data_IF_869182934513
#
_entry.id   IF_869182934513
#
_cell.length_a   1.000
_cell.length_b   1.000
_cell.length_c   1.000
_cell.angle_alpha   90.00
_cell.angle_beta   90.00
_cell.angle_gamma   90.00
#
_symmetry.space_group_name_H-M   'P 1'
#
loop_
_entity.id
_entity.type
_entity.pdbx_description
1 polymer ?
#
# COMPACT_ATOMS: atom_id res chain seq x y z
N UNK A 1 14.24 -59.83 17.19
CA UNK A 1 14.81 -58.56 17.03
C UNK A 1 14.07 -57.43 16.18
N UNK A 2 12.95 -56.88 16.70
CA UNK A 2 12.25 -55.44 16.27
C UNK A 2 13.27 -54.17 16.14
N UNK A 3 13.25 -53.72 15.08
CA UNK A 3 14.09 -52.45 14.33
C UNK A 3 13.29 -51.98 14.36
N UNK A 4 13.14 -50.28 15.81
CA UNK A 4 12.17 -49.85 16.02
C UNK A 4 13.06 -48.54 14.46
N UNK A 5 12.18 -48.12 14.02
CA UNK A 5 12.45 -46.89 12.94
C UNK A 5 11.85 -45.60 13.50
N UNK A 6 13.30 -44.75 14.15
CA UNK A 6 12.67 -43.63 14.43
C UNK A 6 12.45 -42.91 13.69
N UNK A 7 10.86 -42.17 13.46
CA UNK A 7 10.44 -41.03 12.58
C UNK A 7 10.55 -39.89 13.16
N UNK A 8 11.78 -39.08 12.82
CA UNK A 8 11.73 -37.82 13.02
C UNK A 8 11.09 -36.95 12.26
N UNK A 9 9.82 -36.39 13.24
CA UNK A 9 8.60 -35.57 12.83
C UNK A 9 9.90 -34.18 12.68
N UNK A 10 9.91 -33.87 11.07
CA UNK A 10 9.98 -32.70 10.89
C UNK A 10 8.82 -31.35 11.58
N UNK A 11 8.59 -31.02 12.44
CA UNK A 11 7.65 -29.77 12.54
C UNK A 11 7.94 -28.56 11.84
N UNK A 12 7.66 -28.37 10.64
CA UNK A 12 7.22 -27.44 9.67
C UNK A 12 7.03 -26.41 10.36
N UNK A 13 7.40 -25.06 11.17
CA UNK A 13 7.00 -24.40 11.91
C UNK A 13 6.60 -23.42 10.45
N UNK A 14 5.24 -23.42 10.23
CA UNK A 14 4.46 -22.62 9.57
C UNK A 14 4.70 -21.24 10.32
N UNK A 15 5.06 -20.55 10.30
CA UNK A 15 4.79 -18.98 10.49
C UNK A 15 3.82 -18.47 9.92
N UNK A 16 2.49 -19.19 10.79
CA UNK A 16 1.12 -18.45 10.58
C UNK A 16 1.56 -16.88 10.78
N UNK A 17 1.04 -15.87 9.24
CA UNK A 17 1.38 -14.51 9.78
C UNK A 17 -0.20 -14.28 10.28
N UNK A 18 -0.63 -14.40 11.78
CA UNK A 18 -1.40 -13.95 12.07
C UNK A 18 -1.87 -12.39 12.03
N UNK A 19 -2.58 -12.09 11.55
CA UNK A 19 -3.20 -10.63 11.58
C UNK A 19 -3.36 -10.04 12.84
N UNK A 20 -2.26 -9.76 13.16
CA UNK A 20 -2.06 -8.59 14.60
C UNK A 20 -2.69 -7.88 14.19
N UNK A 21 -3.41 -6.68 14.98
CA UNK A 21 -3.50 -5.65 14.48
C UNK A 21 -2.29 -4.39 14.54
N UNK A 22 -1.92 -4.22 13.52
CA UNK A 22 -0.11 -3.69 13.62
C UNK A 22 -0.09 -3.14 15.03
N UNK A 23 0.32 -3.89 15.91
CA UNK A 23 1.05 -3.62 17.01
C UNK A 23 2.38 -2.56 16.49
N UNK A 24 2.35 -1.28 16.59
CA UNK A 24 2.72 0.15 15.98
C UNK A 24 4.22 -0.45 15.82
N UNK A 25 4.87 -1.42 15.16
CA UNK A 25 5.77 -1.21 14.74
C UNK A 25 6.24 0.08 13.71
N UNK A 26 7.32 1.03 13.94
CA UNK A 26 6.81 2.18 13.57
C UNK A 26 6.97 2.49 12.13
N UNK A 27 5.75 2.24 11.13
CA UNK A 27 5.72 2.49 10.17
C UNK A 27 5.14 3.80 10.54
N UNK A 28 6.40 4.83 9.34
CA UNK A 28 5.83 6.12 9.15
C UNK A 28 4.94 6.28 7.73
N UNK A 29 3.94 7.04 7.79
CA UNK A 29 3.37 7.45 6.60
C UNK A 29 3.27 8.70 6.44
N UNK A 30 2.96 8.79 5.26
CA UNK A 30 2.36 10.61 4.94
C UNK A 30 1.07 10.05 4.03
N UNK A 31 0.19 11.08 4.14
CA UNK A 31 -0.81 11.09 3.29
C UNK A 31 -2.06 11.79 3.23
N UNK A 32 -2.80 11.46 2.84
CA UNK A 32 -4.32 11.65 2.61
C UNK A 32 -5.09 10.65 3.03
N UNK A 33 -6.56 10.37 3.86
CA UNK A 33 -7.51 10.05 3.91
C UNK A 33 -8.92 10.84 3.80
N UNK A 34 -10.15 9.49 3.83
CA UNK A 34 -11.10 10.25 3.62
C UNK A 34 -12.34 9.23 4.58
N UNK A 35 -12.90 9.44 5.77
CA UNK A 35 -13.82 8.61 6.28
C UNK A 35 -15.14 8.75 5.52
N UNK A 36 -15.78 8.35 4.96
CA UNK A 36 -17.17 8.70 4.57
C UNK A 36 -17.96 8.82 5.57
N UNK A 37 -19.29 8.50 5.93
CA UNK A 37 -20.71 8.51 6.74
C UNK A 37 -21.35 7.19 5.45
N UNK A 38 -20.53 7.11 4.56
CA UNK A 38 -21.84 6.29 3.69
C UNK A 38 -20.41 5.05 3.54
N UNK A 39 -20.90 4.01 3.45
CA UNK A 39 -20.64 2.21 3.40
C UNK A 39 -20.55 1.96 1.95
N UNK A 40 -20.79 2.98 1.12
CA UNK A 40 -20.54 2.65 -0.09
C UNK A 40 -19.27 2.66 -1.25
N UNK A 41 -18.80 2.48 -0.46
CA UNK A 41 -17.20 2.92 -1.45
C UNK A 41 -16.85 1.36 -1.81
N UNK A 42 -16.54 1.22 -3.13
CA UNK A 42 -16.32 0.29 -4.25
C UNK A 42 -15.11 0.60 -5.01
N UNK A 43 -14.48 1.49 -4.73
CA UNK A 43 -12.90 1.48 -5.37
C UNK A 43 -12.53 2.90 -5.07
N UNK A 44 -11.54 2.82 -5.58
CA UNK A 44 -10.11 4.11 -5.26
C UNK A 44 -9.31 3.95 -6.32
N UNK A 45 -8.70 5.44 -6.69
CA UNK A 45 -7.64 5.25 -7.54
C UNK A 45 -6.96 6.67 -7.23
N UNK A 46 -5.59 6.56 -7.79
CA UNK A 46 -4.73 7.88 -8.18
C UNK A 46 -3.65 7.26 -9.38
N UNK A 47 -3.70 8.33 -9.76
CA UNK A 47 -1.77 8.80 -10.41
C UNK A 47 -1.02 8.91 -9.34
N UNK A 48 -0.12 7.81 -9.50
CA UNK A 48 1.30 8.09 -8.34
C UNK A 48 2.34 8.51 -9.68
N UNK A 49 3.43 9.21 -9.40
CA UNK A 49 4.59 9.60 -9.32
C UNK A 49 5.45 8.85 -9.72
N UNK A 50 6.50 8.21 -10.13
CA UNK A 50 7.97 6.95 -9.35
C UNK A 50 8.89 7.57 -9.31
N UNK A 51 8.93 8.69 -8.36
CA UNK A 51 10.08 9.64 -7.71
C UNK A 51 11.25 8.18 -7.29
N UNK A 52 12.41 9.23 -7.33
CA UNK A 52 13.69 8.25 -7.01
C UNK A 52 13.41 7.79 -5.18
N UNK A 53 13.74 6.99 -5.11
CA UNK A 53 14.62 6.77 -3.61
C UNK A 53 15.78 6.01 -3.36
N UNK A 54 15.82 6.63 -2.45
CA UNK A 54 17.67 6.44 -1.45
C UNK A 54 18.06 4.73 -1.64
N UNK A 55 18.94 5.21 -0.18
CA UNK A 55 19.38 3.80 0.34
C UNK A 55 18.18 2.72 1.34
N UNK A 56 17.75 1.92 0.72
CA UNK A 56 16.82 0.85 1.68
C UNK A 56 17.51 -0.19 2.43
N UNK A 57 17.52 -0.24 3.83
CA UNK A 57 18.02 -1.54 4.39
C UNK A 57 17.67 -2.59 4.11
N UNK A 58 18.30 -3.10 4.62
CA UNK A 58 18.40 -4.83 4.41
C UNK A 58 16.94 -5.41 5.51
N UNK A 59 15.64 -5.57 5.41
CA UNK A 59 14.32 -6.24 5.54
C UNK A 59 13.82 -5.13 6.12
N UNK A 60 14.09 -3.91 5.39
CA UNK A 60 13.09 -2.84 5.26
C UNK A 60 12.50 -2.57 3.95
N UNK A 61 11.50 -1.82 3.74
CA UNK A 61 10.47 -1.24 2.83
C UNK A 61 10.36 0.12 2.58
N UNK A 62 9.97 0.82 1.55
CA UNK A 62 9.29 1.90 1.04
C UNK A 62 8.26 1.51 -0.15
N UNK A 63 6.95 2.10 0.09
CA UNK A 63 6.00 1.81 -0.98
C UNK A 63 5.00 3.54 -0.94
N UNK A 64 4.58 3.32 -2.11
CA UNK A 64 3.26 4.30 -2.50
C UNK A 64 1.91 3.65 -2.68
N UNK A 65 1.02 3.88 -2.16
CA UNK A 65 -0.48 3.20 -2.91
C UNK A 65 -1.65 3.80 -2.25
N UNK A 66 -3.16 3.80 -3.44
CA UNK A 66 -4.29 3.79 -2.72
C UNK A 66 -4.76 2.63 -1.94
N UNK A 67 -5.64 2.88 -1.33
CA UNK A 67 -5.90 1.73 -0.48
C UNK A 67 -8.05 2.18 -0.36
N UNK A 68 -8.74 0.97 0.15
CA UNK A 68 -9.95 1.18 0.62
C UNK A 68 -10.12 -0.17 1.69
N UNK A 69 -10.32 1.08 3.03
CA UNK A 69 -10.60 0.24 4.44
C UNK A 69 -11.99 0.56 4.74
N UNK A 70 -12.11 -1.02 5.32
CA UNK A 70 -13.30 -0.41 6.71
C UNK A 70 -12.50 -0.55 7.87
N UNK A 71 -13.29 0.44 8.55
CA UNK A 71 -12.75 1.40 9.58
C UNK A 71 -13.27 0.15 11.03
N UNK A 72 -12.34 0.02 11.79
CA UNK A 72 -12.32 -0.64 13.14
C UNK A 72 -12.16 -1.92 12.56
N UNK A 73 -11.94 -2.33 11.76
CA UNK A 73 -11.37 -4.05 11.31
C UNK A 73 -10.25 -3.89 10.16
N UNK A 74 -9.40 -5.41 10.50
CA UNK A 74 -8.41 -5.14 9.77
C UNK A 74 -8.26 -5.76 8.52
N UNK A 75 -9.84 -5.36 7.75
CA UNK A 75 -10.44 -5.68 6.43
C UNK A 75 -9.68 -4.10 4.90
N UNK A 76 -8.94 -4.69 4.23
CA UNK A 76 -8.34 -3.60 3.50
C UNK A 76 -8.08 -4.41 1.96
N UNK A 77 -8.00 -3.65 0.86
CA UNK A 77 -7.40 -4.01 -0.47
C UNK A 77 -6.53 -2.18 -0.96
N UNK A 78 -5.12 -3.06 -1.48
CA UNK A 78 -4.52 -1.88 -1.98
C UNK A 78 -3.80 -2.14 -2.88
N UNK A 79 -3.29 -1.55 -3.28
CA UNK A 79 -2.16 -1.67 -4.84
C UNK A 79 -1.16 -0.50 -5.13
N UNK A 80 -0.11 -1.07 -5.79
CA UNK A 80 0.73 0.28 -5.57
C UNK A 80 2.19 -0.42 -6.21
N UNK A 81 3.41 0.56 -5.42
CA UNK A 81 4.52 -0.03 -5.82
C UNK A 81 5.47 0.10 -4.54
N UNK A 82 6.39 -1.19 -4.61
CA UNK A 82 7.23 -0.72 -3.77
C UNK A 82 8.49 -1.11 -3.78
N UNK A 83 9.84 -0.78 -3.05
CA UNK A 83 11.10 -1.00 -3.24
C UNK A 83 11.34 -1.61 -1.81
N UNK A 84 11.85 -2.79 -2.20
CA UNK A 84 12.85 -3.87 -1.17
C UNK A 84 13.72 -4.57 -1.30
N UNK A 85 14.93 -4.56 -0.39
CA UNK A 85 15.95 -5.48 -0.59
C UNK A 85 15.92 -6.37 -0.80
N UNK A 86 15.67 -7.34 -2.17
CA UNK A 86 15.76 -8.48 -2.12
C UNK A 86 17.45 -9.15 -2.70
N UNK A 87 17.64 -10.18 -2.16
CA UNK A 87 19.05 -10.44 -1.91
C UNK A 87 20.51 -9.11 -2.07
N UNK A 88 20.01 -8.28 -0.94
CA UNK A 88 20.88 -6.90 -1.00
C UNK A 88 20.90 -5.91 -2.01
N UNK A 89 19.74 -6.01 -2.67
CA UNK A 89 19.80 -5.13 -4.54
C UNK A 89 18.39 -4.82 -3.96
N UNK A 90 18.25 -3.27 -3.61
CA UNK A 90 16.54 -2.49 -4.09
C UNK A 90 15.65 -2.85 -5.14
N UNK A 91 14.84 -3.86 -4.88
CA UNK A 91 13.88 -3.93 -6.23
C UNK A 91 12.67 -3.29 -6.01
N UNK A 92 12.57 -2.78 -7.12
CA UNK A 92 11.43 -1.95 -7.25
C UNK A 92 10.71 -3.12 -7.85
N UNK A 93 8.79 -2.85 -7.05
CA UNK A 93 8.03 -3.90 -8.21
C UNK A 93 6.60 -3.41 -7.80
N UNK A 94 5.83 -3.56 -8.75
CA UNK A 94 3.99 -3.43 -8.34
C UNK A 94 3.37 -4.48 -6.91
N UNK A 95 2.68 -3.90 -6.02
CA UNK A 95 2.84 -4.77 -5.27
C UNK A 95 1.02 -5.05 -5.17
N UNK A 96 -0.19 -5.66 -4.80
CA UNK A 96 -1.40 -5.94 -4.63
C UNK A 96 -1.72 -6.85 -3.11
N UNK A 97 -2.26 -5.92 -2.13
CA UNK A 97 -2.37 -6.41 -0.65
C UNK A 97 -3.59 -6.59 -0.30
N UNK A 98 -4.26 -7.62 0.41
CA UNK A 98 -5.38 -7.45 0.52
C UNK A 98 -5.79 -8.35 1.45
N UNK A 99 -6.60 -7.90 2.63
CA UNK A 99 -6.81 -8.46 3.90
C UNK A 99 -7.77 -8.36 4.54
N UNK A 100 -8.71 -10.24 4.67
CA UNK A 100 -10.01 -10.24 5.07
C UNK A 100 -10.49 -10.46 6.36
N UNK A 101 -9.44 -9.89 7.46
CA UNK A 101 -9.71 -9.42 8.78
C UNK A 101 -9.00 -10.79 9.65
N UNK A 102 -8.65 -11.50 8.92
CA UNK A 102 -7.65 -12.83 9.19
C UNK A 102 -6.22 -13.54 8.46
N UNK A 103 -6.52 -13.47 7.54
CA UNK A 103 -5.61 -13.89 5.91
C UNK A 103 -5.03 -12.44 5.48
N UNK A 104 -3.45 -12.58 5.32
CA UNK A 104 -3.30 -11.47 3.64
C UNK A 104 -3.29 -11.60 2.80
N UNK A 105 -3.68 -11.28 1.86
CA UNK A 105 -2.78 -12.10 0.47
C UNK A 105 -2.28 -10.77 -0.04
N UNK A 106 -1.05 -11.45 -0.74
CA UNK A 106 -0.22 -11.04 -1.17
C UNK A 106 0.47 -11.03 -2.86
N UNK A 107 0.13 -10.36 -3.55
CA UNK A 107 0.78 -10.17 -4.86
C UNK A 107 1.69 -9.30 -5.50
N UNK A 108 3.17 -9.72 -5.79
CA UNK A 108 4.30 -8.76 -6.08
C UNK A 108 4.54 -9.13 -7.62
N UNK A 109 4.49 -8.25 -8.59
CA UNK A 109 5.28 -8.31 -10.05
C UNK A 109 6.58 -8.52 -9.59
N UNK A 110 7.85 -9.35 -10.67
CA UNK A 110 8.83 -9.27 -10.86
C UNK A 110 9.81 -8.19 -11.25
N UNK A 111 8.49 -7.19 -11.45
CA UNK A 111 8.62 -5.49 -12.44
C UNK A 111 7.86 -4.78 -11.56
N UNK A 112 8.79 -3.61 -11.73
CA UNK A 112 7.92 -2.13 -11.36
C UNK A 112 8.19 -1.40 -12.40
N UNK A 113 7.82 0.05 -11.66
CA UNK A 113 7.62 1.12 -12.18
C UNK A 113 8.78 1.96 -12.37
N UNK A 114 8.99 2.29 -13.78
CA UNK A 114 10.37 2.96 -14.58
C UNK A 114 10.19 4.01 -13.38
N UNK A 115 11.75 4.91 -13.36
CA UNK A 115 11.55 5.87 -12.57
C UNK A 115 11.20 6.79 -13.47
N UNK A 116 10.38 8.16 -12.84
CA UNK A 116 10.32 9.67 -13.17
C UNK A 116 9.28 9.07 -14.31
N UNK A 117 8.42 8.26 -14.06
CA UNK A 117 6.74 7.77 -14.99
C UNK A 117 5.61 8.21 -13.89
N UNK A 118 4.84 8.23 -14.50
CA UNK A 118 3.16 8.58 -13.90
C UNK A 118 2.37 7.00 -14.01
N UNK A 119 1.76 6.14 -13.20
CA UNK A 119 1.21 5.38 -13.46
C UNK A 119 -0.25 5.38 -12.57
N UNK A 120 -1.20 4.69 -13.10
CA UNK A 120 -2.72 4.46 -12.67
C UNK A 120 -2.90 3.87 -11.62
N UNK A 121 -2.94 3.58 -10.37
CA UNK A 121 -3.28 2.66 -10.05
C UNK A 121 -5.04 2.41 -8.82
N UNK A 122 -5.34 1.64 -9.04
CA UNK A 122 -6.97 1.54 -8.88
C UNK A 122 -7.19 0.24 -8.36
N UNK A 123 -8.22 0.07 -7.33
CA UNK A 123 -8.52 -0.96 -6.46
C UNK A 123 -9.65 -0.78 -6.95
N UNK A 124 -11.09 -1.61 -7.49
CA UNK A 124 -12.34 -2.03 -7.90
C UNK A 124 -12.84 -3.31 -7.54
N UNK A 125 -13.74 -3.09 -6.40
CA UNK A 125 -14.96 -4.46 -6.59
C UNK A 125 -15.41 -4.21 -7.88
N UNK A 126 -15.58 -5.72 -8.21
CA UNK A 126 -16.09 -6.12 -9.38
C UNK A 126 -17.42 -6.89 -8.75
N UNK A 127 -18.29 -6.78 -10.23
CA UNK A 127 -19.88 -8.17 -9.92
C UNK A 127 -19.60 -8.84 -9.27
N UNK A 128 -18.93 -9.75 -9.01
CA UNK A 128 -18.63 -11.09 -9.13
C UNK A 128 -18.27 -11.17 -6.98
N UNK A 129 -18.07 -9.72 -6.48
CA UNK A 129 -17.22 -9.24 -5.42
C UNK A 129 -15.42 -9.57 -4.94
N UNK A 130 -15.24 -9.87 -6.08
CA UNK A 130 -13.87 -9.59 -6.15
C UNK A 130 -13.25 -8.06 -6.17
N UNK A 131 -12.15 -8.15 -5.57
CA UNK A 131 -11.37 -6.29 -5.01
C UNK A 131 -10.36 -6.84 -6.17
N UNK A 132 -10.78 -6.03 -6.56
CA UNK A 132 -8.82 -6.62 -8.10
C UNK A 132 -8.44 -5.07 -8.34
N UNK A 133 -7.17 -5.17 -7.85
CA UNK A 133 -6.09 -4.45 -8.50
C UNK A 133 -5.27 -4.38 -9.12
N UNK A 134 -5.23 -3.22 -10.05
CA UNK A 134 -4.39 -2.82 -11.28
C UNK A 134 -3.83 -1.72 -11.29
N UNK A 135 -2.62 -1.80 -12.35
CA UNK A 135 -2.13 -0.97 -12.58
C UNK A 135 -2.53 -0.77 -14.05
N UNK A 136 -2.11 0.58 -14.63
CA UNK A 136 -2.41 0.92 -16.14
C UNK A 136 -3.32 0.22 -16.48
N UNK A 137 -4.37 -0.33 -16.03
CA UNK A 137 -5.53 -1.51 -16.35
C UNK A 137 -5.18 -2.90 -16.58
N UNK A 138 -3.93 -3.26 -16.34
CA UNK A 138 -3.17 -4.38 -16.03
C UNK A 138 -3.67 -4.89 -14.63
N UNK A 139 -4.12 -6.23 -14.48
CA UNK A 139 -4.51 -7.15 -12.92
C UNK A 139 -2.94 -7.46 -12.87
N UNK A 140 -3.07 -6.61 -11.32
CA UNK A 140 -1.68 -7.04 -10.38
C UNK A 140 -1.97 -8.47 -9.49
N UNK A 141 -3.57 -7.90 -8.81
CA UNK A 141 -4.01 -9.07 -7.80
C UNK A 141 -5.83 -8.93 -7.68
N UNK A 142 -6.44 -9.86 -7.52
CA UNK A 142 -7.46 -10.21 -6.94
C UNK A 142 -7.67 -11.14 -5.67
N UNK A 143 -8.65 -10.55 -5.10
CA UNK A 143 -9.15 -11.57 -4.01
C UNK A 143 -10.40 -11.09 -3.18
N UNK A 144 -11.44 -12.40 -3.35
CA UNK A 144 -12.89 -11.88 -2.83
C UNK A 144 -12.83 -11.65 -1.50
N UNK A 145 -13.39 -10.55 -0.84
CA UNK A 145 -13.24 -10.17 0.93
C UNK A 145 -14.39 -9.34 0.86
N UNK A 146 -15.27 -10.13 1.98
CA UNK A 146 -16.92 -9.67 2.42
C UNK A 146 -16.29 -8.69 3.07
N UNK A 147 -15.94 -7.33 2.87
CA UNK A 147 -15.82 -6.36 3.43
C UNK A 147 -17.07 -4.86 2.72
N UNK A 148 -17.60 -4.07 3.88
CA UNK A 148 -18.10 -2.69 3.44
C UNK A 148 -17.06 -1.46 3.68
N UNK A 149 -16.33 -1.02 2.68
CA UNK A 149 -15.34 0.05 2.93
C UNK A 149 -16.00 1.15 3.56
N UNK A 150 -15.52 1.94 4.52
CA UNK A 150 -16.11 3.66 4.82
C UNK A 150 -14.50 4.21 4.50
N UNK A 151 -13.89 3.99 3.96
CA UNK A 151 -12.31 5.22 4.28
C UNK A 151 -11.82 4.48 2.77
N UNK A 152 -11.05 5.75 2.50
CA UNK A 152 -9.91 5.51 1.08
C UNK A 152 -8.92 6.35 1.80
N UNK A 153 -7.62 5.68 1.95
CA UNK A 153 -6.36 6.41 1.83
C UNK A 153 -5.49 6.47 0.49
N UNK A 154 -4.36 7.15 0.88
CA UNK A 154 -3.65 7.63 0.08
C UNK A 154 -2.23 7.75 0.36
N UNK A 155 -1.52 7.15 0.23
CA UNK A 155 -0.19 7.00 1.16
C UNK A 155 1.84 6.70 0.64
N UNK A 156 2.33 7.52 1.05
CA UNK A 156 3.29 6.71 1.10
C UNK A 156 4.04 6.53 2.50
N UNK A 157 4.81 5.51 2.35
CA UNK A 157 4.88 4.38 3.61
C UNK A 157 6.33 3.44 3.73
N UNK A 158 7.00 4.16 4.88
CA UNK A 158 8.33 3.34 5.11
C UNK A 158 7.62 2.40 6.51
N UNK A 159 8.62 1.83 6.53
CA UNK A 159 8.47 0.49 7.58
C UNK A 159 9.35 0.86 8.67
N UNK A 160 10.24 1.92 8.62
CA UNK A 160 11.42 2.29 8.99
C UNK A 160 11.48 3.93 9.21
N UNK A 161 11.64 4.53 10.22
CA UNK A 161 12.00 6.20 9.97
C UNK A 161 13.44 5.97 10.04
N UNK A 162 14.64 4.85 10.13
CA UNK A 162 16.11 5.00 9.25
C UNK A 162 16.56 5.02 7.77
N UNK A 163 15.42 4.15 7.23
CA UNK A 163 15.21 4.05 5.97
C UNK A 163 14.94 5.24 5.37
N UNK A 164 15.13 5.75 3.93
CA UNK A 164 15.13 6.91 3.08
C UNK A 164 13.30 6.52 2.24
N UNK A 165 12.98 7.75 2.87
CA UNK A 165 11.52 7.76 2.08
C UNK A 165 11.24 7.55 0.52
N UNK A 166 10.52 7.90 0.24
CA UNK A 166 10.18 8.10 -1.49
C UNK A 166 10.55 9.38 -1.69
N UNK A 167 11.20 9.62 -2.70
CA UNK A 167 11.02 11.64 -2.80
C UNK A 167 12.32 11.77 -2.39
N UNK A 168 12.95 13.46 -3.50
CA UNK A 168 13.85 14.19 -2.50
C UNK A 168 13.12 15.23 -2.69
N UNK A 169 13.80 16.26 -2.77
CA UNK A 169 13.10 18.06 -2.60
C UNK A 169 13.11 18.42 -4.15
N UNK A 170 14.17 17.57 -5.15
CA UNK A 170 14.13 17.72 -6.56
C UNK A 170 13.46 17.27 -7.25
N UNK A 171 12.76 15.90 -6.69
CA UNK A 171 12.21 14.72 -7.09
C UNK A 171 11.21 14.02 -6.06
N UNK A 172 10.18 14.81 -6.00
CA UNK A 172 8.94 14.26 -5.34
C UNK A 172 8.27 13.21 -5.21
N UNK A 173 7.76 12.59 -4.67
CA UNK A 173 6.68 11.66 -4.96
C UNK A 173 5.70 12.12 -5.08
N UNK A 174 4.22 12.03 -6.38
CA UNK A 174 3.11 12.92 -6.30
C UNK A 174 2.04 11.88 -6.52
N UNK A 175 1.38 11.99 -5.83
CA UNK A 175 0.00 12.04 -5.88
C UNK A 175 -1.22 13.13 -6.91
N UNK A 176 -1.84 11.93 -8.09
CA UNK A 176 -2.54 13.39 -8.58
C UNK A 176 -3.77 12.25 -9.13
N UNK A 177 -5.06 13.08 -9.39
CA UNK A 177 -6.06 12.49 -10.13
C UNK A 177 -7.05 11.41 -8.82
N UNK A 178 -6.79 11.88 -7.69
CA UNK A 178 -7.12 11.04 -6.33
C UNK A 178 -8.88 10.88 -6.56
N UNK A 179 -9.32 9.43 -6.55
CA UNK A 179 -11.09 9.17 -6.53
C UNK A 179 -11.16 8.24 -5.93
N UNK A 180 -12.49 8.14 -5.11
CA UNK A 180 -13.52 6.78 -4.99
C UNK A 180 -14.72 6.83 -5.65
N UNK A 181 -14.54 5.52 -5.61
CA UNK A 181 -16.22 5.18 -6.28
C UNK A 181 -16.73 4.28 -5.41
N UNK A 182 -18.28 5.40 -5.37
CA UNK A 182 -19.16 5.44 -4.88
C UNK A 182 -20.38 4.12 -5.25
N UNK A 183 -19.88 3.44 -6.38
CA UNK A 183 -20.64 2.39 -6.69
C UNK A 183 -21.74 2.85 -7.97
N UNK A 184 -21.34 3.68 -8.21
CA UNK A 184 -22.08 5.13 -9.32
C UNK A 184 -21.11 5.64 -10.29
N UNK A 185 -20.29 6.69 -9.19
CA UNK A 185 -19.38 7.33 -9.78
C UNK A 185 -18.41 7.78 -9.23
N UNK A 186 -17.21 8.26 -10.25
CA UNK A 186 -15.78 8.58 -9.29
C UNK A 186 -15.84 9.85 -8.73
N UNK A 187 -15.98 9.95 -7.27
CA UNK A 187 -15.92 11.36 -6.83
C UNK A 187 -14.47 11.58 -6.29
N UNK A 188 -14.27 12.90 -6.09
CA UNK A 188 -12.91 13.47 -5.77
C UNK A 188 -13.36 13.67 -4.34
N UNK A 189 -12.22 12.99 -3.48
CA UNK A 189 -12.42 12.93 -1.90
C UNK A 189 -12.15 14.58 -1.29
N UNK A 190 -12.40 14.82 -0.28
CA UNK A 190 -12.10 15.58 0.72
C UNK A 190 -11.21 14.79 1.82
N UNK A 191 -10.04 14.97 1.45
CA UNK A 191 -8.88 14.44 1.99
C UNK A 191 -8.29 15.30 3.43
N UNK A 192 -8.55 14.47 4.58
CA UNK A 192 -7.61 14.56 5.64
C UNK A 192 -6.29 14.18 5.93
N UNK A 193 -5.72 15.50 6.01
CA UNK A 193 -4.33 14.52 6.09
C UNK A 193 -3.65 14.40 7.20
N UNK A 194 -3.00 13.09 6.88
CA UNK A 194 -2.20 12.40 8.40
C UNK A 194 -0.90 12.72 7.53
N UNK A 195 0.07 13.05 8.73
CA UNK A 195 1.33 13.20 8.63
C UNK A 195 1.94 12.63 9.73
N UNK A 196 2.84 11.76 9.79
CA UNK A 196 3.49 11.04 11.20
C UNK A 196 4.43 12.09 11.32
N UNK A 197 4.76 12.24 12.77
CA UNK A 197 5.40 13.44 13.40
C UNK A 197 6.57 13.16 13.59
N UNK A 198 7.41 12.50 12.24
CA UNK A 198 8.87 12.15 11.60
C UNK A 198 9.13 13.18 10.73
N UNK A 199 10.05 14.02 11.99
CA UNK A 199 10.75 15.70 11.29
C UNK A 199 11.23 15.16 9.62
N UNK A 200 11.31 13.93 9.25
CA UNK A 200 12.44 13.77 8.00
C UNK A 200 11.45 13.39 6.49
N UNK A 201 10.20 13.40 6.75
CA UNK A 201 9.26 14.01 5.91
C UNK A 201 8.27 15.19 5.55
N UNK A 202 8.89 16.10 4.50
CA UNK A 202 7.95 16.95 4.04
C UNK A 202 7.01 16.62 3.41
N UNK A 203 5.84 17.32 2.56
CA UNK A 203 5.08 17.50 2.25
C UNK A 203 4.24 18.95 1.52
N UNK A 204 3.72 19.29 0.75
CA UNK A 204 3.05 19.62 -0.11
C UNK A 204 1.43 19.60 0.78
N UNK A 205 0.93 20.88 0.94
CA UNK A 205 -0.48 21.25 1.24
C UNK A 205 -1.42 20.24 0.63
N UNK A 206 -2.26 19.78 0.68
CA UNK A 206 -3.56 19.34 -0.32
C UNK A 206 -3.67 20.24 -1.23
N UNK A 207 -3.85 20.53 -2.50
CA UNK A 207 -4.12 21.64 -3.24
C UNK A 207 -5.51 20.90 -3.93
N UNK A 208 -6.53 21.50 -4.01
CA UNK A 208 -8.04 21.65 -4.45
C UNK A 208 -7.90 20.90 -5.91
N UNK A 209 -6.76 20.68 -6.80
CA UNK A 209 -6.86 20.24 -7.59
C UNK A 209 -6.59 18.80 -7.53
N UNK A 210 -6.64 17.82 -6.21
CA UNK A 210 -6.69 16.77 -6.00
C UNK A 210 -5.17 16.02 -6.54
N UNK A 211 -4.27 16.49 -5.79
CA UNK A 211 -2.73 16.29 -5.84
C UNK A 211 -1.78 16.50 -4.55
N UNK A 212 -0.98 15.81 -4.80
CA UNK A 212 0.27 16.64 -2.85
C UNK A 212 1.42 15.52 -3.64
N UNK A 213 2.41 16.23 -3.13
CA UNK A 213 3.87 15.57 -2.93
C UNK A 213 4.34 15.24 -1.16
N UNK A 214 5.38 14.11 -1.34
CA UNK A 214 6.00 13.87 -0.27
C UNK A 214 7.32 13.72 -0.59
N UNK A 215 8.35 14.05 -0.06
CA UNK A 215 9.83 13.68 -0.09
C UNK A 215 10.59 13.30 1.18
N UNK A 216 11.33 13.02 1.61
CA UNK A 216 12.83 12.64 2.24
C UNK A 216 13.44 14.51 2.57
N UNK A 217 13.05 14.49 3.65
CA UNK A 217 13.86 16.44 3.91
C UNK A 217 15.30 16.71 4.22
N UNK A 218 16.02 15.12 4.38
CA UNK A 218 17.00 14.84 4.73
C UNK A 218 18.06 14.24 3.13
N UNK A 219 16.82 14.14 2.18
CA UNK A 219 17.84 14.38 0.64
C UNK A 219 17.28 15.20 -0.53
#
# INVERSE_FOLDING_TARGET
>A
MIKKKIIIFFILIMLMSVCLPAVASANVYVGGQVTSSSSNITGVKSDIYTAAYGVISSGHFTCAWPMVWQTGTAKYAQVGWAVEPISGKPLCHYFYQACDGSYVYEYNSSVGPAWNTWHNYSVIKNSDGYWVGKEDDAIIGSVKIAMTPNNVQYYNENDSSATQYIGTSDNRLEFSQVRYYNGSSWLKPSLSFKHDTNSSIDTSPWSSGGYWYSWDSRY
#
